data_IF_298102271364
#
_entry.id   IF_298102271364
#
_cell.length_a   1.000
_cell.length_b   1.000
_cell.length_c   1.000
_cell.angle_alpha   90.00
_cell.angle_beta   90.00
_cell.angle_gamma   90.00
#
_symmetry.space_group_name_H-M   'P 1'
#
loop_
_entity.id
_entity.type
_entity.pdbx_description
1 polymer ?
#
# COMPACT_ATOMS: atom_id res chain seq x y z
N UNK A 1 -8.51 3.82 24.79
CA UNK A 1 -8.69 4.66 23.44
C UNK A 1 -8.05 3.60 22.34
N UNK A 2 -8.65 2.53 21.63
CA UNK A 2 -8.39 1.44 21.08
C UNK A 2 -8.36 2.43 19.73
N UNK A 3 -7.22 2.18 19.15
CA UNK A 3 -6.95 2.91 17.94
C UNK A 3 -7.70 1.92 17.11
N UNK A 4 -8.32 2.67 16.14
CA UNK A 4 -9.07 2.04 15.18
C UNK A 4 -8.33 1.23 13.85
N UNK A 5 -8.26 -0.14 14.13
CA UNK A 5 -7.79 -0.62 12.90
C UNK A 5 -7.52 0.27 11.49
N UNK A 6 -6.67 0.21 11.23
CA UNK A 6 -5.91 0.62 9.76
C UNK A 6 -6.13 2.14 9.92
N UNK A 7 -5.92 2.83 11.11
CA UNK A 7 -5.83 4.13 10.97
C UNK A 7 -4.91 5.13 10.41
N UNK A 8 -3.99 3.97 10.02
CA UNK A 8 -2.34 4.71 9.58
C UNK A 8 -2.74 4.61 8.17
N UNK A 9 -3.59 4.15 7.57
CA UNK A 9 -3.92 4.05 6.37
C UNK A 9 -4.57 5.81 5.88
N UNK A 10 -4.76 5.93 4.50
CA UNK A 10 -5.21 7.10 3.65
C UNK A 10 -4.43 7.63 2.50
N UNK A 11 -3.03 6.50 2.66
CA UNK A 11 -2.67 7.46 0.78
C UNK A 11 -3.04 6.62 -0.25
N UNK A 12 -2.50 6.48 -1.33
CA UNK A 12 -2.57 5.61 -2.70
C UNK A 12 -2.90 4.30 -2.20
N UNK A 13 -3.79 4.21 -2.78
CA UNK A 13 -4.06 2.58 -2.58
C UNK A 13 -3.46 1.16 -2.22
N UNK A 14 -2.50 1.01 -3.24
CA UNK A 14 -0.96 0.46 -3.55
C UNK A 14 -0.30 0.91 -2.67
N UNK A 15 -0.22 1.69 -1.64
CA UNK A 15 0.59 2.22 -0.70
C UNK A 15 -0.19 1.59 0.68
N UNK A 16 -1.13 1.78 0.74
CA UNK A 16 -2.55 1.24 1.89
C UNK A 16 -2.59 -0.45 1.56
N UNK A 17 -2.54 -0.88 0.73
CA UNK A 17 -2.33 -2.39 0.06
C UNK A 17 -1.02 -2.67 0.80
N UNK A 18 0.44 -2.04 0.99
CA UNK A 18 1.43 -2.63 0.98
C UNK A 18 1.90 -2.50 2.35
N UNK A 19 1.00 -1.78 2.59
CA UNK A 19 1.03 -1.37 4.64
C UNK A 19 0.26 -1.87 5.43
N UNK A 20 -0.36 -3.59 4.74
CA UNK A 20 -1.01 -4.45 5.29
C UNK A 20 -0.41 -5.07 6.56
N UNK A 21 1.17 -4.65 5.88
CA UNK A 21 1.77 -5.46 6.88
C UNK A 21 2.80 -4.29 7.44
N UNK A 22 3.17 -4.51 8.88
CA UNK A 22 3.72 -3.37 9.59
C UNK A 22 4.94 -4.10 10.21
N UNK A 23 6.19 -3.42 9.95
CA UNK A 23 7.71 -3.28 10.46
C UNK A 23 7.50 -3.04 12.08
N UNK A 24 7.85 -3.96 12.85
CA UNK A 24 7.91 -3.67 14.32
C UNK A 24 9.50 -4.18 14.84
N UNK A 25 10.45 -3.06 14.96
CA UNK A 25 11.53 -3.42 15.01
C UNK A 25 12.40 -4.10 13.71
N UNK A 26 13.10 -5.18 13.27
CA UNK A 26 13.56 -5.62 12.58
C UNK A 26 12.44 -6.41 11.59
N UNK A 27 11.71 -6.77 12.22
CA UNK A 27 10.44 -7.83 12.02
C UNK A 27 9.31 -7.62 11.28
N UNK A 28 9.18 -7.86 9.69
CA UNK A 28 7.77 -7.43 9.84
C UNK A 28 6.61 -8.95 9.89
N UNK A 29 5.10 -7.90 10.67
CA UNK A 29 4.07 -8.15 11.10
C UNK A 29 3.25 -8.02 10.31
N UNK A 30 2.60 -9.78 9.95
CA UNK A 30 1.32 -9.80 9.15
C UNK A 30 0.29 -9.53 9.73
N UNK A 31 -1.10 -8.80 9.36
CA UNK A 31 -1.93 -8.56 9.76
C UNK A 31 -2.90 -8.77 9.30
N UNK A 32 -2.92 -9.28 8.17
CA UNK A 32 -4.21 -10.27 7.50
C UNK A 32 -4.29 -11.29 7.86
N UNK A 33 -4.18 -12.15 9.10
CA UNK A 33 -4.18 -13.20 9.07
C UNK A 33 -5.65 -14.27 9.41
N UNK A 34 -6.38 -13.53 8.72
CA UNK A 34 -7.92 -14.55 8.63
C UNK A 34 -8.82 -13.63 7.74
N UNK A 35 -9.74 -14.23 7.19
CA UNK A 35 -10.94 -13.48 6.52
C UNK A 35 -11.35 -12.31 7.04
N UNK A 36 -11.52 -12.18 7.98
CA UNK A 36 -12.16 -11.42 9.38
C UNK A 36 -11.44 -10.01 8.80
N UNK A 37 -9.87 -10.16 8.91
CA UNK A 37 -9.02 -9.07 9.09
C UNK A 37 -8.82 -8.08 7.25
N UNK A 38 -9.14 -9.26 6.57
CA UNK A 38 -9.37 -8.83 5.39
C UNK A 38 -10.57 -8.42 4.75
N UNK A 39 -11.53 -8.56 5.05
CA UNK A 39 -12.76 -8.35 5.15
C UNK A 39 -12.51 -6.38 5.98
N UNK A 40 -12.42 -6.88 7.46
CA UNK A 40 -12.22 -5.05 7.72
C UNK A 40 -10.89 -3.97 7.18
N UNK A 41 -9.93 -4.50 6.49
CA UNK A 41 -9.14 -3.90 5.36
C UNK A 41 -9.71 -3.68 4.41
N UNK A 42 -11.04 -4.19 3.39
CA UNK A 42 -11.72 -4.09 2.54
C UNK A 42 -12.66 -3.39 2.74
N UNK A 43 -13.09 -3.36 3.76
CA UNK A 43 -14.45 -1.79 4.15
C UNK A 43 -13.61 -0.65 4.40
N UNK A 44 -12.47 -0.76 5.10
CA UNK A 44 -11.89 0.84 5.07
C UNK A 44 -11.78 1.21 3.65
N UNK A 45 -10.94 0.59 2.84
CA UNK A 45 -10.90 0.62 1.27
C UNK A 45 -12.59 1.01 0.33
N UNK A 46 -13.16 0.52 0.75
CA UNK A 46 -14.85 0.17 0.07
C UNK A 46 -14.63 1.54 -0.78
N UNK A 47 -14.07 2.77 -0.54
CA UNK A 47 -14.78 3.65 -1.91
C UNK A 47 -13.49 3.77 -2.72
N UNK A 48 -12.62 3.15 -2.90
CA UNK A 48 -11.46 2.74 -4.18
C UNK A 48 -11.64 1.56 -4.78
N UNK A 49 -11.83 0.09 -3.76
CA UNK A 49 -12.01 -1.16 -4.52
C UNK A 49 -13.47 -1.84 -3.79
N UNK A 50 -14.22 -2.55 -4.76
CA UNK A 50 -15.63 -3.09 -4.42
C UNK A 50 -14.78 -4.68 -3.82
N UNK A 51 -15.47 -4.71 -2.75
CA UNK A 51 -16.11 -6.21 -1.55
C UNK A 51 -15.96 -7.54 -2.48
N UNK A 52 -15.12 -7.93 -2.49
CA UNK A 52 -15.50 -9.15 -2.97
C UNK A 52 -16.58 -10.19 -2.21
N UNK A 53 -17.22 -10.97 -2.85
CA UNK A 53 -18.52 -12.12 -2.03
C UNK A 53 -18.24 -13.18 -2.33
N UNK A 54 -17.65 -14.27 -1.59
CA UNK A 54 -17.11 -14.63 0.17
C UNK A 54 -15.83 -13.76 0.13
N UNK A 55 -15.87 -12.87 1.05
CA UNK A 55 -14.46 -13.05 1.81
C UNK A 55 -14.02 -14.10 2.43
N UNK A 56 -13.44 -14.78 2.08
CA UNK A 56 -12.69 -16.61 2.72
C UNK A 56 -11.33 -16.88 3.05
N UNK A 57 -10.98 -17.71 3.03
CA UNK A 57 -9.89 -18.04 3.43
C UNK A 57 -8.58 -17.61 1.95
N UNK A 58 -9.54 -18.62 0.82
CA UNK A 58 -8.99 -18.46 -0.62
C UNK A 58 -8.55 -17.01 -0.94
N UNK A 59 -9.56 -16.39 -0.67
CA UNK A 59 -9.17 -14.62 -1.30
C UNK A 59 -8.25 -14.08 -0.14
N UNK A 60 -7.90 -14.48 1.13
CA UNK A 60 -6.45 -14.17 1.72
C UNK A 60 -5.16 -14.97 0.92
N UNK A 61 -5.20 -15.91 0.33
CA UNK A 61 -4.66 -16.63 0.16
C UNK A 61 -4.12 -16.02 -1.69
N UNK A 62 -5.02 -15.13 -2.15
CA UNK A 62 -4.77 -14.26 -3.28
C UNK A 62 -4.31 -13.27 -2.51
N UNK A 63 -4.85 -12.67 -2.09
CA UNK A 63 -4.76 -11.28 -1.72
C UNK A 63 -2.99 -11.17 -1.47
N UNK A 64 -2.58 -11.62 -0.49
CA UNK A 64 -1.27 -11.50 0.11
C UNK A 64 0.35 -11.61 -0.78
N UNK A 65 0.02 -12.41 -1.57
CA UNK A 65 1.21 -12.22 -2.63
C UNK A 65 1.19 -11.21 -3.58
N UNK A 66 -0.19 -10.73 -3.62
CA UNK A 66 -0.44 -9.69 -4.96
C UNK A 66 -0.06 -8.82 -4.09
N UNK A 67 -0.21 -8.40 -2.61
CA UNK A 67 0.58 -7.35 -1.76
C UNK A 67 1.72 -7.66 -1.46
N UNK A 68 2.46 -8.86 -0.83
CA UNK A 68 4.46 -8.83 -1.56
C UNK A 68 4.42 -8.06 -2.52
N UNK A 69 4.14 -8.50 -3.96
CA UNK A 69 4.69 -7.94 -5.17
C UNK A 69 4.35 -6.57 -5.19
N UNK A 70 3.51 -5.83 -4.40
CA UNK A 70 3.07 -4.26 -4.48
C UNK A 70 4.31 -4.01 -3.43
N UNK A 71 4.57 -4.62 -2.36
CA UNK A 71 5.60 -3.82 -1.44
C UNK A 71 6.96 -4.19 -1.95
N UNK A 72 7.27 -4.78 -2.68
CA UNK A 72 8.44 -5.47 -3.66
C UNK A 72 8.19 -4.06 -4.19
N UNK A 73 8.08 -3.67 -4.97
CA UNK A 73 8.16 -2.73 -6.11
C UNK A 73 7.98 -1.30 -5.39
N UNK A 74 7.18 -0.89 -4.50
CA UNK A 74 7.10 0.12 -3.97
C UNK A 74 8.55 0.34 -2.87
N UNK A 75 8.93 -0.61 -2.42
CA UNK A 75 10.12 -0.44 -1.63
C UNK A 75 11.55 -0.20 -2.68
N UNK A 76 11.19 -0.65 -3.77
CA UNK A 76 12.56 -0.32 -4.57
C UNK A 76 12.48 1.17 -5.47
N UNK A 77 10.93 1.15 -5.51
CA UNK A 77 10.51 3.08 -6.15
C UNK A 77 10.92 3.63 -4.80
N UNK A 78 10.67 3.91 -3.41
CA UNK A 78 11.46 4.48 -2.31
C UNK A 78 13.13 4.21 -2.37
N UNK A 79 13.34 3.71 -2.81
CA UNK A 79 14.68 3.45 -2.58
C UNK A 79 15.37 4.28 -3.77
N UNK A 80 14.91 4.35 -4.76
CA UNK A 80 14.78 4.99 -6.15
C UNK A 80 16.00 3.63 -6.61
N UNK A 81 15.34 2.91 -6.98
CA UNK A 81 16.42 1.66 -7.36
C UNK A 81 15.67 0.71 -8.73
N UNK A 82 15.69 0.58 -9.44
CA UNK A 82 15.19 0.18 -10.87
C UNK A 82 14.12 -1.13 -10.00
N UNK A 83 12.92 -1.31 -10.56
CA UNK A 83 11.98 -2.36 -9.89
C UNK A 83 12.46 -3.92 -10.79
N UNK A 84 11.70 -4.60 -9.44
CA UNK A 84 12.54 -6.01 -9.27
C UNK A 84 11.91 -6.69 -10.70
N UNK A 85 11.93 -7.15 -11.58
CA UNK A 85 11.47 -7.86 -12.93
C UNK A 85 10.72 -8.72 -12.56
N UNK A 86 10.80 -9.76 -11.26
CA UNK A 86 9.77 -10.75 -11.44
C UNK A 86 8.33 -10.05 -10.60
N UNK A 87 8.37 -9.32 -9.85
CA UNK A 87 7.34 -8.32 -9.27
C UNK A 87 6.55 -7.36 -10.45
N UNK A 88 7.10 -6.85 -11.45
CA UNK A 88 7.14 -5.63 -12.78
C UNK A 88 5.67 -7.18 -13.60
N UNK A 89 6.45 -8.42 -13.85
CA UNK A 89 5.82 -9.29 -14.59
C UNK A 89 4.39 -9.75 -13.98
N UNK A 90 4.91 -10.00 -12.77
CA UNK A 90 3.32 -10.23 -11.78
C UNK A 90 2.35 -9.26 -11.76
N UNK A 91 2.51 -8.20 -11.35
CA UNK A 91 1.42 -6.90 -11.60
C UNK A 91 1.17 -6.67 -13.08
N UNK A 92 1.90 -6.99 -13.89
CA UNK A 92 1.15 -6.68 -14.88
C UNK A 92 0.53 -7.67 -15.69
N UNK A 93 0.84 -9.14 -15.25
CA UNK A 93 0.14 -10.29 -15.59
C UNK A 93 -1.51 -10.22 -14.52
N UNK A 94 -1.25 -9.50 -13.43
CA UNK A 94 -2.50 -9.54 -12.39
C UNK A 94 -3.55 -8.25 -13.31
N UNK A 95 -2.98 -7.44 -14.03
CA UNK A 95 -4.01 -6.48 -14.24
C UNK A 95 -4.46 -6.89 -15.94
N UNK A 96 -3.73 -7.52 -16.27
CA UNK A 96 -4.06 -8.03 -17.66
C UNK A 96 -5.01 -9.12 -17.87
N UNK A 97 -5.47 -9.87 -16.40
CA UNK A 97 -6.53 -11.24 -15.83
C UNK A 97 -7.68 -10.54 -16.12
N UNK A 98 -7.64 -8.85 -15.76
CA UNK A 98 -9.62 -8.20 -15.39
C UNK A 98 -8.98 -7.13 -15.90
N UNK A 99 -8.99 -6.80 -17.39
CA UNK A 99 -8.81 -5.63 -17.41
C UNK A 99 -9.74 -4.44 -17.55
N UNK A 100 -9.61 -3.19 -17.42
CA UNK A 100 -10.90 -1.98 -17.34
C UNK A 100 -10.34 -0.57 -17.78
N UNK A 101 -11.34 -0.13 -18.42
CA UNK A 101 -11.34 1.22 -19.33
C UNK A 101 -11.58 2.25 -18.34
N UNK A 102 -11.27 3.36 -18.70
CA UNK A 102 -11.21 4.40 -18.09
C UNK A 102 -12.59 5.26 -18.95
N UNK A 103 -13.77 5.71 -18.55
CA UNK A 103 -14.57 6.18 -19.00
C UNK A 103 -14.60 8.34 -18.30
N UNK A 104 -15.05 8.75 -19.18
CA UNK A 104 -15.70 10.22 -18.74
C UNK A 104 -16.90 10.15 -18.01
N UNK A 105 -16.80 10.65 -16.74
CA UNK A 105 -18.13 11.08 -16.07
C UNK A 105 -18.52 12.32 -16.57
N UNK A 106 -19.55 12.62 -15.63
CA UNK A 106 -20.48 13.31 -16.09
C UNK A 106 -20.33 14.72 -15.46
N UNK A 107 -19.12 15.16 -14.70
CA UNK A 107 -18.70 16.21 -13.77
C UNK A 107 -17.08 16.19 -14.19
N UNK A 108 -16.20 17.09 -14.26
CA UNK A 108 -15.46 17.78 -14.00
C UNK A 108 -13.97 16.76 -12.63
N UNK A 109 -13.35 15.69 -13.60
CA UNK A 109 -12.64 15.23 -12.64
C UNK A 109 -13.55 13.98 -11.98
N UNK A 110 -14.60 13.77 -12.71
CA UNK A 110 -15.26 12.62 -12.28
C UNK A 110 -14.67 11.38 -13.74
N UNK A 111 -14.12 10.23 -13.30
CA UNK A 111 -13.69 9.22 -13.90
C UNK A 111 -14.44 7.83 -13.40
N UNK A 112 -14.81 6.99 -14.15
CA UNK A 112 -15.48 5.55 -14.31
C UNK A 112 -14.15 4.66 -15.10
N UNK A 113 -14.92 3.89 -13.82
CA UNK A 113 -14.01 2.35 -14.43
C UNK A 113 -14.97 1.72 -14.89
N UNK A 114 -14.35 0.61 -15.76
CA UNK A 114 -15.75 -0.62 -16.56
C UNK A 114 -14.73 -1.35 -16.94
N UNK A 115 -15.10 -2.95 -16.56
CA UNK A 115 -14.53 -3.87 -16.98
C UNK A 115 -14.84 -4.46 -18.33
N UNK A 116 -13.34 -4.60 -18.71
CA UNK A 116 -13.75 -5.11 -20.54
C UNK A 116 -14.28 -6.61 -20.61
N UNK A 117 -13.69 -7.63 -19.49
CA UNK A 117 -14.09 -8.78 -19.23
C UNK A 117 -14.81 -9.02 -17.95
N UNK A 118 -15.90 -9.99 -18.19
CA UNK A 118 -15.90 -10.57 -16.63
C UNK A 118 -14.94 -11.29 -16.43
N UNK A 119 -14.83 -11.24 -15.10
CA UNK A 119 -14.30 -11.68 -13.64
C UNK A 119 -14.34 -12.46 -13.06
N UNK A 120 -14.15 -13.18 -11.93
CA UNK A 120 -14.71 -13.47 -10.89
C UNK A 120 -14.09 -12.57 -9.77
N UNK A 121 -14.71 -12.28 -8.93
CA UNK A 121 -14.63 -11.16 -8.06
C UNK A 121 -12.93 -10.90 -7.26
N UNK A 122 -12.58 -12.05 -6.84
CA UNK A 122 -11.09 -12.43 -6.44
C UNK A 122 -10.50 -12.12 -7.22
N UNK A 123 -10.31 -12.33 -8.79
CA UNK A 123 -9.31 -11.84 -9.80
C UNK A 123 -9.51 -10.39 -10.20
N UNK A 124 -11.32 -10.17 -10.12
CA UNK A 124 -11.35 -7.92 -9.95
C UNK A 124 -10.85 -7.38 -8.99
N UNK A 125 -10.16 -8.17 -7.87
CA UNK A 125 -9.93 -7.44 -6.62
C UNK A 125 -7.96 -7.35 -7.30
N UNK A 126 -7.98 -8.20 -7.47
CA UNK A 126 -6.50 -8.73 -7.48
C UNK A 126 -5.79 -7.36 -8.77
N UNK A 127 -6.53 -7.29 -10.01
CA UNK A 127 -6.30 -6.97 -10.95
C UNK A 127 -6.57 -5.24 -10.62
N UNK A 128 -7.16 -4.86 -10.33
CA UNK A 128 -7.88 -3.59 -9.50
C UNK A 128 -6.37 -2.93 -8.61
N UNK A 129 -6.16 -3.22 -7.75
CA UNK A 129 -4.92 -3.92 -6.79
C UNK A 129 -3.74 -3.26 -7.84
N UNK A 130 -3.41 -4.31 -8.49
CA UNK A 130 -2.49 -4.55 -9.58
C UNK A 130 -2.38 -2.22 -10.73
N UNK A 131 -3.67 -2.38 -10.98
CA UNK A 131 -3.89 -1.48 -12.03
C UNK A 131 -2.89 0.30 -11.17
N UNK A 132 -3.86 -0.13 -9.86
CA UNK A 132 -3.65 1.11 -9.10
C UNK A 132 -2.08 1.68 -8.66
N UNK A 133 -1.26 -0.01 -8.65
CA UNK A 133 0.04 0.17 -8.57
C UNK A 133 0.86 0.69 -9.69
N UNK A 134 -0.07 0.08 -11.09
CA UNK A 134 1.10 0.83 -12.41
C UNK A 134 0.82 2.42 -11.99
N UNK A 135 -0.31 2.41 -11.88
CA UNK A 135 -0.99 4.29 -11.74
C UNK A 135 -0.10 4.71 -10.97
N UNK A 136 0.51 4.47 -9.93
CA UNK A 136 1.22 5.06 -8.71
C UNK A 136 2.45 5.47 -9.41
N UNK A 137 2.99 4.34 -9.80
CA UNK A 137 4.36 4.45 -9.83
C UNK A 137 4.72 4.66 -11.16
N UNK A 138 4.04 4.79 -12.53
CA UNK A 138 3.83 5.40 -13.79
C UNK A 138 3.39 6.88 -13.76
N UNK A 139 2.66 7.33 -12.91
CA UNK A 139 2.13 8.88 -12.73
C UNK A 139 3.09 10.13 -12.07
N UNK A 140 2.39 10.85 -11.51
CA UNK A 140 3.32 12.16 -11.10
C UNK A 140 3.52 12.21 -9.62
N UNK A 141 3.50 11.04 -9.00
CA UNK A 141 3.08 10.58 -7.43
C UNK A 141 4.47 9.66 -7.26
N UNK A 142 5.28 8.96 -8.30
CA UNK A 142 6.08 8.03 -8.19
C UNK A 142 7.33 8.52 -7.48
N UNK A 143 7.52 10.00 -7.69
CA UNK A 143 8.91 10.07 -7.45
C UNK A 143 8.63 10.27 -6.11
N UNK A 144 7.50 10.73 -5.43
CA UNK A 144 6.99 11.00 -4.09
C UNK A 144 6.87 9.68 -3.42
N UNK A 145 6.86 8.56 -3.74
CA UNK A 145 6.89 7.05 -2.81
C UNK A 145 7.83 7.09 -1.81
N UNK A 146 8.23 6.97 -0.68
CA UNK A 146 8.85 6.86 0.37
C UNK A 146 8.80 5.98 1.44
N UNK A 147 9.71 5.61 2.33
CA UNK A 147 9.78 4.59 3.53
C UNK A 147 9.94 5.52 4.66
N UNK A 148 9.45 5.26 5.54
CA UNK A 148 9.64 6.02 6.90
C UNK A 148 10.72 5.45 7.98
N UNK A 149 11.97 6.03 8.11
CA UNK A 149 13.22 5.41 8.65
C UNK A 149 13.04 5.61 9.88
N UNK A 150 12.20 6.32 10.48
CA UNK A 150 11.68 6.50 12.12
C UNK A 150 11.64 5.33 13.02
N UNK A 151 12.44 5.24 13.82
CA UNK A 151 12.54 3.92 14.84
C UNK A 151 11.27 3.03 14.79
N UNK A 152 11.44 2.29 14.67
CA UNK A 152 10.24 1.36 14.43
C UNK A 152 9.00 1.49 13.72
N UNK A 153 8.67 2.40 12.48
CA UNK A 153 7.99 2.58 11.78
C UNK A 153 7.68 1.80 10.65
N UNK A 154 8.69 2.04 9.51
CA UNK A 154 8.95 1.01 8.25
C UNK A 154 7.80 1.40 7.47
N UNK A 155 6.59 2.27 7.28
CA UNK A 155 6.04 2.47 6.55
C UNK A 155 5.87 3.29 5.44
N UNK A 156 5.64 2.52 4.15
CA UNK A 156 5.49 3.20 2.97
C UNK A 156 4.42 4.69 2.92
N UNK A 157 5.05 5.65 2.35
CA UNK A 157 4.29 6.75 2.39
C UNK A 157 4.21 7.66 1.16
N UNK A 158 3.57 8.63 0.78
CA UNK A 158 3.73 9.61 -0.14
C UNK A 158 4.14 11.09 0.55
N UNK A 159 5.40 11.96 -0.18
CA UNK A 159 5.72 12.37 0.97
C UNK A 159 4.73 14.32 -0.10
N UNK A 160 4.11 14.63 1.26
CA UNK A 160 3.49 15.97 0.64
C UNK A 160 4.63 16.86 0.65
N UNK A 161 5.91 16.98 0.42
CA UNK A 161 7.13 17.77 0.56
C UNK A 161 8.60 17.48 0.11
N UNK A 162 9.22 17.98 -0.05
CA UNK A 162 10.68 17.53 -1.41
C UNK A 162 11.23 16.64 0.25
N UNK A 163 11.42 17.27 1.43
CA UNK A 163 12.17 16.86 2.77
C UNK A 163 11.33 16.68 3.57
N UNK A 164 10.24 15.99 3.43
CA UNK A 164 9.55 15.18 4.13
C UNK A 164 10.14 13.76 4.69
N UNK A 165 10.78 13.50 5.62
CA UNK A 165 11.66 11.89 6.12
C UNK A 165 10.49 11.17 6.63
N UNK A 166 9.35 11.84 7.33
CA UNK A 166 8.65 10.83 7.96
C UNK A 166 7.40 10.74 7.55
N UNK A 167 6.59 9.38 7.63
CA UNK A 167 5.72 9.71 6.86
C UNK A 167 4.25 10.76 8.29
N UNK A 168 4.52 10.71 9.69
CA UNK A 168 4.04 11.64 10.37
C UNK A 168 4.65 12.81 11.46
N UNK A 169 3.86 13.35 12.08
CA UNK A 169 4.73 14.25 12.86
C UNK A 169 4.96 13.13 14.21
N UNK A 170 4.32 12.51 14.84
CA UNK A 170 4.75 11.86 15.64
C UNK A 170 6.33 10.74 15.43
N UNK A 171 6.00 10.39 14.06
CA UNK A 171 7.34 9.63 13.66
C UNK A 171 9.04 10.68 14.03
N UNK A 172 8.27 11.90 13.56
CA UNK A 172 9.05 12.84 13.62
C UNK A 172 9.87 12.75 14.90
N UNK A 173 8.91 13.36 15.93
CA UNK A 173 8.82 13.59 17.36
C UNK A 173 9.83 12.07 17.67
N UNK A 174 9.36 11.00 17.89
CA UNK A 174 10.09 9.71 18.34
C UNK A 174 11.61 9.93 17.53
N UNK A 175 11.82 10.05 16.49
CA UNK A 175 12.99 10.36 15.28
C UNK A 175 13.98 10.95 16.13
N UNK A 176 13.42 12.80 16.69
CA UNK A 176 14.17 13.31 17.43
C UNK A 176 14.55 12.70 19.21
N UNK A 177 13.76 12.51 19.85
CA UNK A 177 13.58 12.12 21.15
C UNK A 177 14.79 10.86 21.54
N UNK A 178 14.97 9.72 20.41
CA UNK A 178 15.86 8.46 20.71
C UNK A 178 17.31 9.46 19.92
N UNK A 179 17.56 10.55 19.03
CA UNK A 179 18.81 10.57 19.00
C UNK A 179 19.38 11.60 20.11
N UNK A 180 18.34 12.01 20.82
CA UNK A 180 18.85 12.98 22.62
C UNK A 180 19.65 11.99 23.50
N UNK A 181 18.25 10.74 23.49
CA UNK A 181 18.77 9.75 24.56
C UNK A 181 20.15 9.35 24.00
N UNK A 182 20.54 8.85 22.77
CA UNK A 182 21.56 8.13 22.07
C UNK A 182 23.01 9.39 22.26
N UNK A 183 22.83 10.63 22.13
CA UNK A 183 23.90 11.39 22.60
C UNK A 183 23.85 11.54 23.84
N UNK A 184 22.93 11.55 24.63
CA UNK A 184 23.36 11.34 26.63
C UNK A 184 24.30 10.63 26.86
N UNK A 185 23.67 8.87 26.25
CA UNK A 185 24.16 7.56 26.81
C UNK A 185 25.68 7.37 26.35
N UNK A 186 25.96 8.33 24.62
CA UNK A 186 27.67 8.46 24.28
C UNK A 186 28.02 9.19 24.94
N UNK A 187 27.89 10.42 26.00
CA UNK A 187 28.58 10.79 27.16
C UNK A 187 29.49 10.44 28.54
N UNK A 188 28.83 8.86 28.86
CA UNK A 188 29.38 8.54 29.52
C UNK A 188 30.12 7.54 29.55
#
# INVERSE_FOLDING_TARGET
MTVARWSWLGDRLAIDVANTVRRRGWRYVELITSPEDLRTWLEHERNRLAIPAPVDAALVSRFLPVRDHVLGVLRAAAAGEGLPAAEVRAINELAIAAPTVRLLGSRPGHQLTWPVTAADPATRLCADIAAATIDLLTGSDATAVALCDAPGCGQLYLRGRPNQQWCNPHCGTRARSQRHAERLSGQT
#
